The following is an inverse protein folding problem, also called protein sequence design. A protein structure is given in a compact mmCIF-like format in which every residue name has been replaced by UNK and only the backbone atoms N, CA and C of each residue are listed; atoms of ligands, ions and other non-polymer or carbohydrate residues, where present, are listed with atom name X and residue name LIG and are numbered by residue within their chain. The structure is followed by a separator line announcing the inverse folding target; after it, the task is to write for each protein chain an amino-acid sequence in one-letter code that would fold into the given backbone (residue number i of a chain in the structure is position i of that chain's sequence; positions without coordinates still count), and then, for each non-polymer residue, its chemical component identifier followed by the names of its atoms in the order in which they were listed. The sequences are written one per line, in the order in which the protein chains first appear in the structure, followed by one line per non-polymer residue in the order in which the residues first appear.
data_IF_858393834551
#
_entry.id   IF_858393834551
#
_cell.length_a   1.000
_cell.length_b   1.000
_cell.length_c   1.000
_cell.angle_alpha   90.00
_cell.angle_beta   90.00
_cell.angle_gamma   90.00
#
_symmetry.space_group_name_H-M   'P 1'
#
loop_
_entity.id
_entity.type
_entity.pdbx_description
1 polymer ?
#
# COMPACT_ATOMS: atom_id res chain seq x y z
N UNK A 1 -16.75 -4.22 20.19
CA UNK A 1 -16.27 -5.34 19.62
C UNK A 1 -15.00 -5.07 20.13
N UNK A 2 -13.90 -5.96 21.06
CA UNK A 2 -12.63 -5.47 21.45
C UNK A 2 -11.62 -5.71 20.56
N UNK A 3 -11.15 -4.94 19.76
CA UNK A 3 -9.91 -5.22 18.46
C UNK A 3 -8.96 -5.77 18.90
N UNK A 4 -8.45 -7.29 19.04
CA UNK A 4 -7.10 -7.23 19.80
C UNK A 4 -6.14 -6.64 18.79
N UNK A 5 -5.12 -6.41 19.91
CA UNK A 5 -4.05 -4.94 19.12
C UNK A 5 -3.34 -5.03 17.98
N UNK A 6 -2.79 -6.41 17.99
CA UNK A 6 -2.30 -7.45 16.99
C UNK A 6 -3.51 -7.32 15.83
N UNK A 7 -4.31 -6.62 15.60
CA UNK A 7 -5.94 -7.55 14.64
C UNK A 7 -6.26 -5.92 14.34
N UNK A 8 -6.03 -4.68 14.91
CA UNK A 8 -5.87 -3.34 14.17
C UNK A 8 -5.85 -3.04 13.04
N UNK A 9 -6.28 -2.32 12.03
CA UNK A 9 -5.84 -1.98 10.93
C UNK A 9 -4.35 -1.53 10.90
N UNK A 10 -3.98 -0.76 11.82
CA UNK A 10 -2.93 -0.08 11.78
C UNK A 10 -1.81 -0.93 12.10
N UNK A 11 -1.99 -2.27 12.51
CA UNK A 11 -1.32 -2.86 12.81
C UNK A 11 -1.03 -3.93 11.64
N UNK A 12 -2.44 -4.23 10.62
CA UNK A 12 -2.45 -4.62 9.58
C UNK A 12 -1.31 -3.98 9.02
N UNK A 13 -1.33 -2.72 8.22
CA UNK A 13 -0.71 -1.98 7.45
C UNK A 13 0.59 -1.56 7.52
N UNK A 14 0.88 -1.94 8.92
CA UNK A 14 2.54 -2.10 9.50
C UNK A 14 2.97 -3.23 8.96
N UNK A 15 2.06 -4.22 9.32
CA UNK A 15 2.97 -5.93 8.87
C UNK A 15 2.87 -5.87 7.22
N UNK A 16 2.07 -5.52 6.75
CA UNK A 16 2.27 -5.17 4.99
C UNK A 16 3.47 -4.68 4.54
N UNK A 17 3.17 -2.69 4.86
CA UNK A 17 4.30 -2.43 4.70
C UNK A 17 5.74 -2.97 4.92
N UNK A 18 5.96 -3.71 5.89
CA UNK A 18 7.51 -4.50 6.85
C UNK A 18 7.10 -5.47 5.33
N UNK A 19 6.59 -6.19 5.21
CA UNK A 19 6.78 -7.35 4.15
C UNK A 19 6.99 -6.95 2.60
N UNK A 20 6.70 -5.53 2.57
CA UNK A 20 6.65 -5.34 0.58
C UNK A 20 8.10 -4.49 1.27
N UNK A 21 8.70 -3.81 1.95
CA UNK A 21 9.84 -3.46 2.00
C UNK A 21 11.08 -4.78 2.04
N UNK A 22 10.55 -6.00 2.10
CA UNK A 22 11.61 -6.98 2.22
C UNK A 22 11.76 -7.53 0.14
N UNK A 23 10.33 -6.71 -0.27
CA UNK A 23 10.41 -7.17 -1.93
C UNK A 23 11.31 -6.75 -2.41
N UNK A 24 12.57 -7.76 -3.30
CA UNK A 24 13.66 -6.98 -4.12
C UNK A 24 12.86 -6.23 -5.45
N UNK A 25 13.64 -4.89 -5.34
CA UNK A 25 13.20 -4.18 -6.91
C UNK A 25 13.76 -4.96 -8.17
N UNK A 26 12.95 -5.88 -9.12
CA UNK A 26 14.00 -6.15 -10.10
C UNK A 26 14.04 -5.68 -11.43
N UNK A 27 13.01 -4.30 -11.22
CA UNK A 27 12.96 -3.39 -12.35
C UNK A 27 14.53 -2.93 -13.08
N UNK A 28 14.90 -2.78 -14.49
CA UNK A 28 15.64 -2.47 -15.11
C UNK A 28 15.42 -0.98 -15.24
N UNK A 29 15.86 -0.26 -14.27
CA UNK A 29 15.69 1.35 -14.34
C UNK A 29 15.49 2.09 -12.70
N UNK A 30 15.33 3.47 -12.81
CA UNK A 30 15.02 4.08 -12.09
C UNK A 30 13.35 4.50 -12.05
N UNK A 31 12.73 4.06 -11.85
CA UNK A 31 10.73 4.04 -11.72
C UNK A 31 10.93 5.72 -10.28
N UNK A 32 9.98 6.75 -11.10
CA UNK A 32 9.64 7.29 -10.46
C UNK A 32 9.41 7.12 -8.57
N UNK A 33 8.41 6.40 -8.68
CA UNK A 33 8.17 5.41 -7.28
C UNK A 33 8.86 4.63 -6.75
N UNK A 34 9.06 4.40 -5.63
CA UNK A 34 9.48 2.82 -4.81
C UNK A 34 8.36 1.77 -5.34
N UNK A 35 8.53 0.65 -5.22
CA UNK A 35 7.92 -0.48 -5.37
C UNK A 35 6.74 -0.43 -4.06
N UNK A 36 7.39 -0.11 -2.83
CA UNK A 36 6.87 -0.18 -1.93
C UNK A 36 5.88 0.72 -1.82
N UNK A 37 5.95 2.02 -1.96
CA UNK A 37 5.02 3.27 -2.35
C UNK A 37 3.33 2.76 -3.32
N UNK A 38 3.96 2.09 -4.33
CA UNK A 38 3.34 1.49 -5.44
C UNK A 38 2.33 0.83 -4.85
N UNK A 39 2.57 -0.35 -4.04
CA UNK A 39 1.82 -1.16 -3.46
C UNK A 39 1.17 -0.99 -2.11
N UNK A 40 1.21 0.21 -1.10
CA UNK A 40 0.82 0.64 -0.47
C UNK A 40 -0.60 1.54 -0.45
N UNK A 41 -0.59 2.11 -1.82
CA UNK A 41 -0.96 2.91 -2.47
C UNK A 41 -2.11 2.03 -2.98
N UNK A 42 -2.12 0.84 -4.05
CA UNK A 42 -2.86 -0.13 -4.19
C UNK A 42 -3.61 -0.76 -2.80
N UNK A 43 -3.07 -1.01 -1.78
CA UNK A 43 -3.47 -1.18 -0.71
C UNK A 43 -4.57 -0.58 -0.66
N UNK A 44 -4.13 0.83 -0.45
CA UNK A 44 -5.32 2.34 0.31
C UNK A 44 -6.29 1.77 -0.93
N UNK A 45 -6.21 1.66 -1.81
CA UNK A 45 -7.39 1.80 -3.01
C UNK A 45 -8.42 0.42 -2.66
N UNK A 46 -8.12 -0.79 -2.22
CA UNK A 46 -8.99 -1.77 -1.76
C UNK A 46 -9.46 -1.31 -0.63
N UNK A 47 -9.45 -0.10 0.12
CA UNK A 47 -9.96 -0.17 1.57
C UNK A 47 -11.03 0.87 0.89
N UNK A 48 -10.63 1.64 0.32
CA UNK A 48 -11.27 3.17 -0.64
C UNK A 48 -12.46 2.63 -1.56
N UNK A 49 -12.02 1.06 -2.36
CA UNK A 49 -12.96 0.96 -3.41
C UNK A 49 -12.69 2.03 -4.53
N UNK A 50 -11.49 2.48 -4.55
CA UNK A 50 -11.47 2.93 -6.20
C UNK A 50 -11.03 1.90 -7.16
N UNK A 51 -11.00 1.97 -8.43
CA UNK A 51 -11.47 1.23 -9.67
C UNK A 51 -9.88 1.20 -10.19
N UNK A 52 -9.15 2.11 -9.93
CA UNK A 52 -7.83 1.94 -10.26
C UNK A 52 -6.30 3.11 -9.69
N UNK A 53 -5.05 2.83 -9.83
CA UNK A 53 -4.33 3.98 -8.94
C UNK A 53 -4.65 5.27 -9.94
N UNK A 54 -4.37 5.58 -11.47
CA UNK A 54 -4.91 6.30 -11.57
C UNK A 54 -6.66 7.27 -11.15
N UNK A 55 -7.27 6.61 -10.70
CA UNK A 55 -8.90 7.04 -10.45
C UNK A 55 -8.26 7.79 -8.82
N UNK A 56 -7.42 6.73 -7.55
CA UNK A 56 -7.37 7.18 -6.37
C UNK A 56 -5.97 8.40 -6.51
N UNK A 57 -5.33 8.34 -7.40
CA UNK A 57 -4.48 9.62 -7.43
C UNK A 57 -5.43 11.03 -7.74
N UNK A 58 -6.31 10.94 -8.88
CA UNK A 58 -7.20 12.10 -9.22
C UNK A 58 -7.73 12.75 -7.94
N UNK A 59 -8.32 11.63 -6.87
CA UNK A 59 -9.12 11.96 -5.98
C UNK A 59 -8.22 12.75 -4.84
N UNK A 60 -6.93 12.76 -4.90
CA UNK A 60 -6.18 13.26 -3.67
C UNK A 60 -5.40 14.76 -4.65
N UNK A 61 -5.54 14.53 -6.06
CA UNK A 61 -5.16 15.97 -6.46
C UNK A 61 -5.94 17.20 -6.39
#
# INVERSE_FOLDING_TARGET
MHSKKHLSFSALGKTISKRLEQIPDTRKGKGTYALHDCFMSAFAMMFLQDPSLLQFQLRLQ
#
